data_IF_264488314690
#
_entry.id   IF_264488314690
#
_cell.length_a   1.000
_cell.length_b   1.000
_cell.length_c   1.000
_cell.angle_alpha   90.00
_cell.angle_beta   90.00
_cell.angle_gamma   90.00
#
_symmetry.space_group_name_H-M   'P 1'
#
loop_
_entity.id
_entity.type
_entity.pdbx_description
1 polymer ?
#
# COMPACT_ATOMS: atom_id res chain seq x y z
N UNK A 1 14.19 -9.69 4.59
CA UNK A 1 12.63 -8.95 4.27
C UNK A 1 11.20 -9.91 3.72
N UNK A 2 11.49 -10.60 2.69
CA UNK A 2 10.22 -11.42 2.13
C UNK A 2 9.31 -12.09 3.00
N UNK A 3 10.40 -13.09 4.21
CA UNK A 3 10.08 -14.01 4.99
C UNK A 3 8.96 -12.95 6.18
N UNK A 4 9.47 -11.54 6.18
CA UNK A 4 8.81 -10.40 7.20
C UNK A 4 7.26 -10.04 6.51
N UNK A 5 7.55 -9.74 5.40
CA UNK A 5 6.15 -9.76 4.64
C UNK A 5 5.30 -11.13 4.73
N UNK A 6 5.71 -11.95 4.58
CA UNK A 6 4.83 -13.55 4.40
C UNK A 6 4.25 -13.39 6.01
N UNK A 7 5.06 -13.16 6.98
CA UNK A 7 4.33 -13.40 8.48
C UNK A 7 3.40 -12.29 8.57
N UNK A 8 3.42 -11.23 7.81
CA UNK A 8 2.65 -9.49 7.88
C UNK A 8 1.35 -10.32 6.95
N UNK A 9 1.33 -11.09 5.95
CA UNK A 9 0.11 -12.19 5.02
C UNK A 9 -0.22 -12.57 5.80
N UNK A 10 0.00 -13.53 6.38
CA UNK A 10 -0.44 -14.49 7.75
C UNK A 10 -1.19 -14.25 8.88
N UNK A 11 -0.74 -12.82 9.16
CA UNK A 11 -1.51 -12.39 10.33
C UNK A 11 -2.97 -11.72 9.73
N UNK A 12 -2.82 -11.25 8.54
CA UNK A 12 -4.12 -10.49 7.85
C UNK A 12 -5.23 -11.44 7.65
N UNK A 13 -6.54 -11.15 8.08
CA UNK A 13 -7.58 -11.90 7.52
C UNK A 13 -7.67 -12.65 5.55
N UNK A 14 -8.41 -13.49 6.00
CA UNK A 14 -8.39 -13.90 3.90
C UNK A 14 -8.77 -12.70 3.23
N UNK A 15 -9.85 -12.06 3.79
CA UNK A 15 -10.55 -10.94 2.83
C UNK A 15 -9.60 -9.83 2.73
N UNK A 16 -8.92 -9.20 3.73
CA UNK A 16 -8.39 -8.20 3.59
C UNK A 16 -6.95 -8.50 2.81
N UNK A 17 -6.58 -9.54 2.91
CA UNK A 17 -5.64 -9.74 2.14
C UNK A 17 -5.56 -9.68 0.66
N UNK A 18 -7.14 -10.06 0.36
CA UNK A 18 -7.47 -10.04 -1.53
C UNK A 18 -7.24 -8.28 -1.54
N UNK A 19 -8.33 -7.48 -0.78
CA UNK A 19 -8.05 -6.67 -0.80
C UNK A 19 -6.61 -5.69 -0.84
N UNK A 20 -5.39 -6.22 -0.33
CA UNK A 20 -4.22 -6.02 -0.50
C UNK A 20 -3.43 -6.48 -1.61
N UNK A 21 -4.33 -7.67 -2.23
CA UNK A 21 -2.97 -8.02 -3.07
C UNK A 21 -3.81 -7.38 -4.90
N UNK A 22 -4.90 -7.16 -4.79
CA UNK A 22 -5.48 -6.28 -5.36
C UNK A 22 -5.03 -4.58 -5.31
N UNK A 23 -4.34 -4.08 -4.33
CA UNK A 23 -3.90 -3.21 -4.54
C UNK A 23 -2.19 -3.10 -5.11
N UNK A 24 -1.61 -4.59 -4.50
CA UNK A 24 -0.34 -4.53 -5.17
C UNK A 24 0.13 -4.69 -6.55
N UNK A 25 -1.54 -5.27 -7.42
CA UNK A 25 -2.11 -5.60 -8.41
C UNK A 25 -2.12 -4.08 -9.63
N UNK A 26 -3.14 -3.29 -8.88
CA UNK A 26 -3.05 -1.78 -9.22
C UNK A 26 -1.63 -1.56 -9.21
N UNK A 27 -1.12 -1.00 -8.03
CA UNK A 27 0.48 -0.97 -8.08
C UNK A 27 1.41 -1.00 -9.34
N UNK A 28 1.78 -2.64 -9.41
CA UNK A 28 2.04 -2.75 -10.84
C UNK A 28 1.96 -2.44 -12.31
N UNK A 29 0.09 -2.05 -12.11
CA UNK A 29 0.04 -1.46 -13.48
C UNK A 29 -0.01 0.00 -13.69
N UNK A 30 0.01 0.88 -12.37
CA UNK A 30 0.52 2.53 -11.83
C UNK A 30 1.89 2.75 -12.44
N UNK A 31 2.73 2.14 -12.11
CA UNK A 31 4.69 1.55 -12.71
C UNK A 31 4.53 1.69 -14.25
N UNK A 32 3.60 0.92 -14.78
CA UNK A 32 3.86 0.97 -16.28
C UNK A 32 3.12 1.93 -16.67
N UNK A 33 2.34 2.63 -16.06
CA UNK A 33 1.51 3.94 -16.79
C UNK A 33 2.63 5.26 -16.18
N UNK A 34 3.07 5.11 -15.20
CA UNK A 34 4.20 6.22 -15.02
C UNK A 34 5.57 6.06 -15.66
N UNK A 35 5.63 4.47 -16.91
CA UNK A 35 6.96 4.17 -17.63
C UNK A 35 6.75 5.00 -18.80
N UNK A 36 5.02 4.93 -18.74
CA UNK A 36 4.97 5.77 -21.08
C UNK A 36 5.00 7.31 -20.76
N UNK A 37 5.65 7.85 -19.74
CA UNK A 37 5.91 9.37 -19.56
C UNK A 37 7.24 9.29 -20.50
N UNK A 38 8.10 8.10 -20.41
CA UNK A 38 9.55 8.33 -21.28
C UNK A 38 9.59 8.18 -22.49
N UNK A 39 8.83 7.38 -23.48
CA UNK A 39 8.60 7.81 -24.51
C UNK A 39 7.96 8.83 -25.12
N UNK A 40 6.62 9.77 -24.52
CA UNK A 40 6.57 10.82 -24.61
C UNK A 40 7.99 11.77 -24.80
N UNK A 41 8.46 12.06 -24.10
CA UNK A 41 10.04 12.69 -23.89
C UNK A 41 10.21 12.66 -24.80
N UNK A 42 10.90 10.98 -25.39
CA UNK A 42 11.40 10.71 -26.40
C UNK A 42 11.37 11.41 -27.47
N UNK A 43 9.69 11.14 -27.67
CA UNK A 43 8.72 12.04 -29.18
C UNK A 43 9.56 13.51 -29.08
N UNK A 44 9.61 13.89 -27.70
CA UNK A 44 9.68 15.65 -28.40
C UNK A 44 10.76 15.76 -28.09
N UNK A 45 12.19 14.79 -27.92
CA UNK A 45 13.60 15.55 -27.94
C UNK A 45 13.86 15.15 -29.50
N UNK A 46 13.22 13.94 -30.11
CA UNK A 46 13.26 13.78 -31.84
C UNK A 46 12.79 15.20 -32.27
N UNK A 47 11.29 15.27 -32.01
CA UNK A 47 10.85 16.28 -32.94
C UNK A 47 11.89 17.71 -32.93
N UNK A 48 12.29 18.16 -31.67
CA UNK A 48 13.22 19.04 -31.48
C UNK A 48 15.03 19.14 -32.38
N UNK A 49 15.37 17.83 -32.60
CA UNK A 49 16.49 17.24 -33.20
C UNK A 49 15.85 17.60 -34.67
N UNK A 50 14.78 17.17 -35.15
CA UNK A 50 14.64 17.28 -36.67
C UNK A 50 14.47 18.62 -37.06
N UNK A 51 14.15 19.62 -36.39
CA UNK A 51 14.11 21.49 -36.63
C UNK A 51 12.43 21.48 -37.27
N UNK A 52 11.60 20.36 -37.43
CA UNK A 52 10.41 20.69 -37.65
C UNK A 52 9.40 20.13 -36.75
N UNK A 53 8.73 21.33 -35.43
CA UNK A 53 8.25 21.35 -34.91
C UNK A 53 6.85 21.33 -35.20
N UNK A 54 6.59 19.94 -35.52
CA UNK A 54 5.00 19.98 -36.33
C UNK A 54 4.16 20.53 -35.19
N UNK A 55 3.43 21.26 -35.04
CA UNK A 55 2.26 21.53 -34.81
C UNK A 55 1.51 20.21 -33.70
N UNK A 56 1.49 19.18 -34.38
CA UNK A 56 0.79 17.93 -34.17
C UNK A 56 1.61 17.09 -33.43
N UNK A 57 2.70 17.13 -33.35
CA UNK A 57 3.87 16.00 -32.89
C UNK A 57 3.77 16.93 -30.94
N UNK A 58 3.89 18.14 -30.77
CA UNK A 58 3.64 18.79 -29.81
C UNK A 58 2.42 18.66 -29.25
N UNK A 59 1.34 18.58 -30.09
CA UNK A 59 0.06 17.97 -29.34
C UNK A 59 -0.44 16.75 -28.91
N UNK A 60 0.28 15.83 -29.76
CA UNK A 60 -0.41 14.21 -29.21
C UNK A 60 0.54 14.28 -27.77
N UNK A 61 1.97 14.96 -27.57
CA UNK A 61 2.84 14.63 -26.82
C UNK A 61 2.25 15.10 -25.06
N UNK A 62 1.68 16.68 -25.49
CA UNK A 62 1.16 16.79 -24.44
C UNK A 62 -0.34 16.36 -24.19
N UNK A 63 -1.20 15.66 -25.07
CA UNK A 63 -1.95 14.88 -24.97
C UNK A 63 -1.81 13.56 -24.19
N UNK A 64 -0.47 12.50 -24.70
CA UNK A 64 -0.26 11.63 -24.08
C UNK A 64 0.01 11.77 -22.64
N UNK A 65 0.89 12.96 -22.06
CA UNK A 65 1.37 13.48 -21.02
C UNK A 65 0.29 13.55 -20.24
N UNK A 66 -0.94 14.34 -20.22
CA UNK A 66 -2.11 14.33 -19.88
C UNK A 66 -2.84 13.49 -19.31
N UNK A 67 -3.31 12.30 -19.93
CA UNK A 67 -4.43 11.53 -19.77
C UNK A 67 -2.98 10.41 -18.83
N UNK A 68 -1.82 10.28 -19.14
CA UNK A 68 -0.99 9.57 -18.13
C UNK A 68 -0.99 9.83 -16.27
N UNK A 69 -0.95 11.26 -16.81
CA UNK A 69 -1.04 11.87 -15.38
C UNK A 69 -2.19 11.70 -14.87
N UNK A 70 -3.67 12.09 -15.47
CA UNK A 70 -4.51 12.05 -14.53
C UNK A 70 -5.20 10.04 -14.10
N UNK A 71 -4.82 9.48 -15.50
CA UNK A 71 -4.71 7.89 -14.64
C UNK A 71 -3.79 7.25 -13.77
N UNK A 72 -3.21 8.23 -13.53
CA UNK A 72 -1.42 7.51 -12.27
C UNK A 72 -2.36 8.69 -11.11
N UNK A 73 -3.42 9.48 -11.02
CA UNK A 73 -3.29 9.90 -10.03
C UNK A 73 -4.82 9.17 -9.52
N UNK A 74 -5.69 8.93 -10.35
CA UNK A 74 -6.80 8.19 -9.90
C UNK A 74 -6.87 6.68 -9.81
N UNK A 75 -5.33 6.11 -9.84
CA UNK A 75 -5.48 4.83 -9.68
C UNK A 75 -4.57 5.03 -8.18
N UNK A 76 -3.63 6.21 -8.49
CA UNK A 76 -3.00 6.06 -6.73
C UNK A 76 -3.85 6.53 -5.78
N UNK A 77 -5.20 7.27 -5.94
CA UNK A 77 -6.06 7.24 -4.87
C UNK A 77 -7.10 6.10 -4.40
N UNK A 78 -7.12 5.27 -5.60
CA UNK A 78 -7.95 3.74 -5.52
C UNK A 78 -6.77 3.08 -4.23
N UNK A 79 -5.47 3.16 -4.81
CA UNK A 79 -4.83 2.28 -4.42
C UNK A 79 -4.50 2.41 -2.73
N UNK A 80 -4.46 4.12 -2.42
CA UNK A 80 -4.38 4.78 -1.10
C UNK A 80 -5.17 4.01 -0.69
N UNK A 81 -6.61 4.03 -0.74
CA UNK A 81 -7.90 4.05 0.34
C UNK A 81 -7.96 2.28 0.42
N UNK A 82 -7.75 1.36 -0.55
CA UNK A 82 -7.91 0.27 -0.47
C UNK A 82 -6.80 -0.31 0.70
N UNK A 83 -5.70 0.24 0.59
CA UNK A 83 -4.62 0.00 1.44
C UNK A 83 -4.97 -0.11 3.03
N UNK A 84 -5.23 1.20 3.50
CA UNK A 84 -5.81 2.09 4.30
C UNK A 84 -7.14 1.64 5.30
N UNK A 85 -8.20 0.51 4.23
CA UNK A 85 -9.45 0.28 5.19
C UNK A 85 -9.05 -1.54 4.82
N UNK A 86 -8.38 -2.12 4.50
CA UNK A 86 -7.49 -3.07 4.84
C UNK A 86 -6.78 -3.51 6.00
N UNK A 87 -5.97 -2.18 5.81
CA UNK A 87 -5.19 -2.22 6.47
C UNK A 87 -5.61 -1.70 8.51
N UNK A 88 -6.23 -0.73 8.24
CA UNK A 88 -7.61 -0.63 9.93
C UNK A 88 -8.46 -1.67 10.07
N UNK A 89 -8.90 -2.39 9.28
CA UNK A 89 -9.47 -3.36 9.34
C UNK A 89 -9.05 -4.59 10.16
N UNK A 90 -7.80 -5.21 9.00
CA UNK A 90 -6.97 -6.22 9.83
C UNK A 90 -6.83 -5.62 11.34
N UNK A 91 -6.34 -4.52 11.47
CA UNK A 91 -5.82 -4.28 12.97
C UNK A 91 -6.98 -4.58 14.07
N UNK A 92 -8.25 -4.24 13.84
CA UNK A 92 -9.35 -4.20 14.80
C UNK A 92 -9.74 -5.80 14.80
N UNK A 93 -9.69 -6.33 13.96
CA UNK A 93 -9.61 -7.95 13.91
C UNK A 93 -9.02 -8.53 14.58
N UNK A 94 -8.12 -8.07 14.54
CA UNK A 94 -6.54 -8.96 15.04
C UNK A 94 -6.59 -8.28 16.90
N UNK A 95 -7.28 -7.12 17.15
CA UNK A 95 -7.42 -7.04 18.77
C UNK A 95 -8.43 -7.40 19.65
N UNK A 96 -9.49 -8.22 18.41
CA UNK A 96 -10.86 -8.53 19.08
C UNK A 96 -9.73 -9.71 19.39
N UNK A 97 -9.30 -10.54 18.69
CA UNK A 97 -9.00 -12.27 18.79
C UNK A 97 -7.60 -12.05 19.55
N UNK A 98 -6.79 -11.03 19.99
CA UNK A 98 -6.01 -11.37 20.91
C UNK A 98 -6.71 -11.10 22.37
N UNK A 99 -8.12 -10.49 22.73
CA UNK A 99 -8.64 -9.83 24.08
C UNK A 99 -9.31 -11.50 23.74
N UNK A 100 -9.73 -11.88 22.77
CA UNK A 100 -10.54 -13.15 23.16
C UNK A 100 -9.15 -14.28 23.44
N UNK A 101 -8.53 -14.04 23.12
CA UNK A 101 -7.47 -15.23 23.69
C UNK A 101 -6.79 -14.93 24.62
N UNK A 102 -6.95 -13.30 25.73
CA UNK A 102 -6.82 -13.27 26.70
C UNK A 102 -7.61 -13.86 28.13
N UNK A 103 -9.00 -13.93 27.50
CA UNK A 103 -10.11 -14.35 28.26
C UNK A 103 -9.60 -15.82 28.51
N UNK A 104 -9.16 -16.79 27.63
CA UNK A 104 -8.68 -18.03 28.19
C UNK A 104 -7.24 -18.67 28.85
N UNK A 105 -6.95 -17.30 29.16
CA UNK A 105 -5.23 -16.92 29.46
C UNK A 105 -5.47 -17.74 31.68
N UNK A 106 -4.55 -18.60 32.07
CA UNK A 106 -4.57 -18.99 33.27
C UNK A 106 -3.85 -17.80 34.05
N UNK A 107 -4.56 -17.35 35.20
CA UNK A 107 -4.12 -16.58 35.95
C UNK A 107 -2.72 -16.66 36.45
N UNK A 108 -1.88 -17.72 36.58
CA UNK A 108 -0.64 -17.50 36.63
C UNK A 108 0.17 -17.40 35.53
N UNK A 109 -0.37 -16.87 34.42
CA UNK A 109 -0.09 -15.81 33.36
C UNK A 109 0.93 -14.66 33.69
N UNK A 110 -0.74 -14.13 34.24
CA UNK A 110 -1.03 -12.80 34.58
C UNK A 110 -0.25 -12.09 35.62
N UNK A 111 -0.39 -13.37 36.75
CA UNK A 111 0.90 -12.78 37.98
C UNK A 111 2.64 -13.63 37.48
N UNK A 112 2.55 -13.65 36.77
CA UNK A 112 4.39 -13.83 36.33
C UNK A 112 4.63 -12.62 35.42
N UNK A 113 3.67 -12.24 34.64
CA UNK A 113 3.92 -11.14 33.88
C UNK A 113 3.02 -9.68 34.51
N UNK A 114 3.81 -8.68 34.43
CA UNK A 114 2.98 -7.20 34.66
C UNK A 114 1.88 -6.80 33.72
N UNK A 115 0.46 -6.98 34.24
CA UNK A 115 -0.34 -6.32 33.69
C UNK A 115 0.34 -5.08 32.80
N UNK A 116 0.79 -4.11 33.16
CA UNK A 116 1.40 -2.96 32.41
C UNK A 116 2.12 -3.13 30.82
N UNK A 117 2.28 -4.49 31.16
CA UNK A 117 3.39 -5.18 29.98
C UNK A 117 2.04 -5.49 28.60
N UNK A 118 1.71 -6.35 29.37
CA UNK A 118 0.52 -7.02 29.00
C UNK A 118 -0.37 -6.00 28.30
N UNK A 119 -0.64 -4.95 29.07
CA UNK A 119 -1.50 -3.30 27.88
C UNK A 119 -0.80 -3.21 27.35
N UNK A 120 0.89 -2.74 27.53
CA UNK A 120 1.27 -1.74 26.41
C UNK A 120 1.86 -3.15 25.33
N UNK A 121 1.89 -4.18 25.33
CA UNK A 121 1.61 -4.82 23.92
C UNK A 121 0.36 -4.74 23.02
N UNK A 122 -0.48 -5.18 24.19
CA UNK A 122 -1.67 -5.10 23.07
C UNK A 122 -2.48 -3.33 22.74
N UNK A 123 -1.93 -2.61 23.68
CA UNK A 123 -2.08 -1.61 22.24
C UNK A 123 -1.15 -0.56 21.96
N UNK A 124 0.26 -0.30 22.34
CA UNK A 124 1.31 0.06 22.13
C UNK A 124 1.68 -0.59 20.65
N UNK A 125 2.21 -1.73 21.22
CA UNK A 125 2.85 -3.02 19.87
C UNK A 125 1.84 -3.23 18.62
N UNK A 126 0.67 -3.46 19.02
CA UNK A 126 -0.33 -3.28 18.11
C UNK A 126 -0.82 -2.10 17.64
N UNK A 127 -0.85 -0.93 17.68
CA UNK A 127 -0.90 -0.16 16.86
C UNK A 127 0.39 0.35 16.18
N UNK A 128 1.51 0.11 16.63
CA UNK A 128 2.73 0.63 16.23
C UNK A 128 3.09 -0.55 14.79
N UNK A 129 2.40 -1.59 15.03
CA UNK A 129 2.23 -2.66 13.95
C UNK A 129 1.35 -2.56 13.23
N UNK A 130 -0.40 -1.56 13.18
CA UNK A 130 -0.80 -1.05 12.24
C UNK A 130 -0.15 -0.13 11.47
N UNK A 131 0.28 1.30 11.72
CA UNK A 131 1.24 1.98 11.41
C UNK A 131 1.92 1.94 10.38
N UNK A 132 3.24 1.20 11.22
CA UNK A 132 4.24 0.69 10.28
C UNK A 132 4.18 0.10 8.84
N UNK A 133 3.35 -1.19 9.54
CA UNK A 133 2.99 -2.17 8.63
C UNK A 133 2.28 -1.57 7.26
N UNK A 134 1.47 -0.88 7.43
CA UNK A 134 0.17 -0.03 6.41
C UNK A 134 0.82 0.83 5.73
N UNK A 135 2.02 1.69 6.27
CA UNK A 135 2.60 2.50 5.75
C UNK A 135 3.64 2.03 4.63
N UNK A 136 4.68 0.71 5.53
CA UNK A 136 5.53 -0.13 4.66
C UNK A 136 4.52 -0.69 3.23
N UNK A 137 3.44 -0.90 3.64
CA UNK A 137 2.59 -2.03 2.06
C UNK A 137 2.66 -0.22 0.89
N UNK A 138 2.45 0.81 1.84
CA UNK A 138 2.07 2.15 1.11
C UNK A 138 3.03 2.48 0.37
N UNK A 139 4.25 2.30 1.17
CA UNK A 139 5.77 3.02 0.25
C UNK A 139 6.17 1.85 -0.55
N UNK A 140 5.90 0.50 -0.71
CA UNK A 140 6.25 -0.10 -1.77
C UNK A 140 5.51 -0.21 -2.56
N UNK A 141 4.55 0.55 -2.94
CA UNK A 141 3.59 0.49 -3.95
C UNK A 141 3.66 1.52 -5.07
#
# INVERSE_FOLDING_TARGET
MLNILKKFFDFCTAEDRRKFYQSIYLGIIKSFIIALRIPAIGLVVMGLIEKNLSMQTFWLALGIMLVSTVLNVWITLKITMLQTEAGYHTCAQKRIEIAEHMRYLPMGYFNQNSLGKITSVTTNTLEGLSDVATRVVMMTV
#
